data_IF_746145726724
#
_entry.id   IF_746145726724
#
_cell.length_a   1.000
_cell.length_b   1.000
_cell.length_c   1.000
_cell.angle_alpha   90.00
_cell.angle_beta   90.00
_cell.angle_gamma   90.00
#
_symmetry.space_group_name_H-M   'P 1'
#
loop_
_entity.id
_entity.type
_entity.pdbx_description
1 polymer ?
#
# COMPACT_ATOMS: atom_id res chain seq x y z
N UNK A 1 -42.94 -3.65 59.09
CA UNK A 1 -42.83 -5.02 58.18
C UNK A 1 -42.10 -4.35 56.43
N UNK A 2 -41.33 -3.59 55.89
CA UNK A 2 -39.87 -3.89 56.19
C UNK A 2 -39.06 -3.11 55.23
N UNK A 3 -38.15 -2.39 56.03
CA UNK A 3 -37.20 -1.77 55.07
C UNK A 3 -36.81 -2.33 54.07
N UNK A 4 -36.04 -2.25 52.62
CA UNK A 4 -35.17 -2.54 51.57
C UNK A 4 -34.82 -1.90 51.14
N UNK A 5 -33.59 -0.67 51.22
CA UNK A 5 -32.74 0.16 49.50
C UNK A 5 -31.83 -0.90 49.27
N UNK A 6 -31.58 -1.09 48.10
CA UNK A 6 -30.09 -0.92 47.98
C UNK A 6 -30.38 -1.83 46.32
N UNK A 7 -30.46 -0.63 45.39
CA UNK A 7 -29.69 -1.35 43.61
C UNK A 7 -28.75 -0.24 43.40
N UNK A 8 -27.61 0.30 43.94
CA UNK A 8 -26.32 0.45 43.89
C UNK A 8 -25.41 -0.56 43.69
N UNK A 9 -25.04 -0.65 42.15
CA UNK A 9 -24.10 -0.65 41.59
C UNK A 9 -23.50 -1.41 40.33
N UNK A 10 -23.73 -0.23 39.34
CA UNK A 10 -22.72 -0.34 38.14
C UNK A 10 -21.32 -0.51 38.05
N UNK A 11 -21.14 -1.97 38.43
CA UNK A 11 -19.75 -1.83 38.34
C UNK A 11 -19.05 -1.83 37.05
N UNK A 12 -18.62 -0.35 37.03
CA UNK A 12 -17.74 -0.01 35.88
C UNK A 12 -16.28 -0.61 36.16
N UNK A 13 -16.08 -2.01 35.39
CA UNK A 13 -14.81 -2.31 35.01
C UNK A 13 -13.75 -1.73 34.73
N UNK A 14 -13.15 -1.39 35.68
CA UNK A 14 -12.02 -0.52 35.80
C UNK A 14 -10.36 -1.40 35.47
N UNK A 15 -10.22 -1.66 34.35
CA UNK A 15 -9.01 -2.11 34.10
C UNK A 15 -8.00 -1.59 35.40
N UNK A 16 -7.16 -2.44 35.96
CA UNK A 16 -5.83 -2.21 36.63
C UNK A 16 -5.00 -1.24 35.81
N UNK A 17 -4.64 -0.36 35.98
CA UNK A 17 -3.43 0.58 35.49
C UNK A 17 -1.95 -1.12 35.85
N UNK A 18 -1.17 -0.81 35.04
CA UNK A 18 -0.06 -1.95 34.73
C UNK A 18 -0.16 -3.25 34.94
N UNK A 19 -0.88 -3.97 33.79
CA UNK A 19 -0.29 -4.87 33.26
C UNK A 19 0.06 -4.71 31.52
N UNK A 20 1.58 -4.61 31.04
CA UNK A 20 1.88 -4.95 29.57
C UNK A 20 1.82 -6.70 29.27
N UNK A 21 0.38 -7.39 29.50
CA UNK A 21 -0.07 -8.73 29.70
C UNK A 21 -0.58 -8.73 28.17
N UNK A 22 -0.05 -9.45 27.39
CA UNK A 22 -1.01 -9.76 25.86
C UNK A 22 -2.52 -9.80 26.39
N UNK A 23 -3.44 -9.06 25.53
CA UNK A 23 -4.60 -9.35 25.56
C UNK A 23 -4.97 -10.55 25.23
N UNK A 24 -5.99 -11.09 26.06
CA UNK A 24 -7.04 -12.37 25.25
C UNK A 24 -7.41 -12.34 23.99
N UNK A 25 -6.76 -13.76 23.40
CA UNK A 25 -7.01 -13.96 21.79
C UNK A 25 -8.50 -13.23 21.50
N UNK A 26 -9.45 -13.84 22.05
CA UNK A 26 -10.95 -13.57 21.65
C UNK A 26 -11.43 -11.98 21.45
N UNK A 27 -10.25 -11.07 22.73
CA UNK A 27 -11.02 -9.76 23.01
C UNK A 27 -9.79 -9.06 21.53
N UNK A 28 -8.82 -9.76 21.28
CA UNK A 28 -7.89 -8.75 19.81
C UNK A 28 -8.64 -9.09 19.06
N UNK A 29 -8.82 -10.67 18.68
CA UNK A 29 -10.53 -11.23 17.68
C UNK A 29 -11.27 -10.02 17.15
N UNK A 30 -11.98 -9.79 18.40
CA UNK A 30 -13.28 -8.81 18.25
C UNK A 30 -12.18 -7.51 18.12
N UNK A 31 -11.52 -6.96 18.28
CA UNK A 31 -10.63 -5.63 18.40
C UNK A 31 -9.96 -5.36 16.98
N UNK A 32 -9.43 -6.86 16.66
CA UNK A 32 -8.98 -6.39 14.91
C UNK A 32 -10.39 -6.45 13.78
N UNK A 33 -11.62 -7.05 14.23
CA UNK A 33 -12.70 -6.97 13.02
C UNK A 33 -13.39 -5.80 13.63
N UNK A 34 -13.35 -5.06 14.71
CA UNK A 34 -13.71 -3.39 14.45
C UNK A 34 -12.80 -2.61 13.88
N UNK A 35 -11.40 -2.53 14.02
CA UNK A 35 -10.36 -1.76 13.63
C UNK A 35 -10.83 -2.43 11.90
N UNK A 36 -10.83 -3.49 11.68
CA UNK A 36 -10.88 -4.25 10.02
C UNK A 36 -12.07 -3.35 9.61
N UNK A 37 -12.74 -3.23 10.15
CA UNK A 37 -14.38 -2.52 9.79
C UNK A 37 -14.16 -1.05 9.29
N UNK A 38 -13.75 -0.11 9.98
CA UNK A 38 -14.03 0.99 10.56
C UNK A 38 -12.53 1.49 9.21
N UNK A 39 -11.39 1.12 9.07
CA UNK A 39 -10.49 0.91 7.57
C UNK A 39 -11.33 0.70 6.18
N UNK A 40 -12.02 -0.01 6.47
CA UNK A 40 -12.35 -0.70 4.92
C UNK A 40 -13.81 0.79 4.77
N UNK A 41 -14.23 1.10 5.95
CA UNK A 41 -14.71 2.25 5.90
C UNK A 41 -14.31 4.01 5.51
N UNK A 42 -13.51 3.85 6.21
CA UNK A 42 -12.51 4.82 5.80
C UNK A 42 -11.73 4.92 3.84
N UNK A 43 -11.38 3.85 3.67
CA UNK A 43 -11.29 3.39 2.22
C UNK A 43 -12.41 3.86 1.71
N UNK A 44 -13.05 3.29 2.22
CA UNK A 44 -14.64 3.81 0.64
C UNK A 44 -15.00 5.21 0.91
N UNK A 45 -14.99 5.78 1.79
CA UNK A 45 -15.51 7.34 1.85
C UNK A 45 -14.35 8.18 1.51
N UNK A 46 -13.04 7.69 1.20
CA UNK A 46 -11.67 8.48 0.68
C UNK A 46 -11.45 8.09 -0.62
N UNK A 47 -12.31 6.95 -1.43
CA UNK A 47 -12.14 6.61 -2.84
C UNK A 47 -10.79 5.97 -2.81
N UNK A 48 -10.42 5.10 -2.20
CA UNK A 48 -9.20 4.37 -1.70
C UNK A 48 -7.86 4.99 -1.00
N UNK A 49 -8.03 6.68 -0.39
CA UNK A 49 -7.49 7.40 -0.02
C UNK A 49 -7.18 8.62 -1.02
N UNK A 50 -7.42 8.62 -1.93
CA UNK A 50 -7.78 9.75 -3.25
C UNK A 50 -8.35 10.99 -2.97
N UNK A 51 -9.39 10.89 -2.12
CA UNK A 51 -10.08 11.82 -1.64
C UNK A 51 -10.25 12.24 -0.59
N UNK A 52 -10.82 13.07 0.25
CA UNK A 52 -11.23 13.37 1.57
C UNK A 52 -10.74 14.73 1.63
N UNK A 53 -10.55 15.16 3.20
CA UNK A 53 -9.64 15.94 3.80
C UNK A 53 -8.34 15.23 4.55
N UNK A 54 -7.41 16.20 5.04
CA UNK A 54 -5.95 15.82 5.79
C UNK A 54 -6.16 14.68 6.84
N UNK A 55 -7.21 14.91 7.30
CA UNK A 55 -7.86 14.64 8.50
C UNK A 55 -8.54 12.87 8.82
N UNK A 56 -9.00 12.93 7.52
CA UNK A 56 -9.50 11.85 7.08
C UNK A 56 -8.61 10.79 6.73
N UNK A 57 -7.72 11.42 6.07
CA UNK A 57 -6.39 10.17 5.56
C UNK A 57 -5.20 9.77 6.70
N UNK A 58 -5.16 11.16 7.94
CA UNK A 58 -4.24 10.77 9.12
C UNK A 58 -5.71 10.06 9.57
N UNK A 59 -6.81 10.03 9.78
CA UNK A 59 -7.59 9.10 10.34
C UNK A 59 -7.32 7.34 9.69
N UNK A 60 -7.32 6.87 8.40
CA UNK A 60 -7.15 5.69 7.72
C UNK A 60 -6.00 5.25 8.19
N UNK A 61 -5.28 6.23 8.36
CA UNK A 61 -3.24 5.83 8.80
C UNK A 61 -2.95 5.47 10.09
N UNK A 62 -4.14 6.16 10.86
CA UNK A 62 -3.76 5.37 12.03
C UNK A 62 -4.40 3.92 12.15
N UNK A 63 -5.85 4.21 11.53
CA UNK A 63 -6.30 2.50 11.70
C UNK A 63 -5.24 1.56 11.17
N UNK A 64 -4.49 2.11 9.83
CA UNK A 64 -3.92 0.50 9.28
C UNK A 64 -2.48 0.96 10.69
N UNK A 65 -1.65 1.76 11.00
CA UNK A 65 -1.46 1.59 12.02
C UNK A 65 -1.91 0.16 13.31
N UNK A 66 -2.68 0.45 14.00
CA UNK A 66 -3.81 -0.36 14.31
C UNK A 66 -3.39 -1.67 14.08
N UNK A 67 -4.14 -2.12 13.02
CA UNK A 67 -3.90 -2.99 12.14
C UNK A 67 -2.68 -3.78 12.21
N UNK A 68 -1.67 -3.28 11.80
CA UNK A 68 -0.10 -3.59 12.11
C UNK A 68 0.41 -3.85 13.15
N UNK A 69 -0.15 -3.13 13.84
CA UNK A 69 0.35 -3.77 15.85
C UNK A 69 -0.34 -4.93 16.19
N UNK A 70 -1.52 -5.48 15.29
CA UNK A 70 -2.30 -7.03 15.56
C UNK A 70 -2.06 -7.39 14.80
N UNK A 71 -0.97 -7.95 13.76
CA UNK A 71 -0.61 -8.48 12.98
C UNK A 71 -0.77 -10.04 13.23
N UNK A 72 -1.64 -10.85 13.09
CA UNK A 72 -1.53 -12.35 13.29
C UNK A 72 -0.82 -13.47 13.06
N UNK A 73 -0.02 -13.33 12.05
CA UNK A 73 1.24 -13.78 10.83
C UNK A 73 2.17 -13.42 11.38
N UNK A 74 2.73 -13.83 12.31
CA UNK A 74 5.01 -13.31 12.38
C UNK A 74 5.29 -13.37 11.34
N UNK A 75 5.30 -14.71 10.26
CA UNK A 75 5.98 -15.00 9.02
C UNK A 75 5.36 -14.74 8.04
N UNK A 76 4.75 -13.90 6.96
CA UNK A 76 4.09 -13.60 6.21
C UNK A 76 4.14 -14.15 5.22
N UNK A 77 5.32 -14.04 4.82
CA UNK A 77 6.23 -14.89 3.21
C UNK A 77 6.27 -16.50 2.99
N UNK A 78 5.79 -17.07 4.48
CA UNK A 78 5.88 -18.38 3.85
C UNK A 78 4.62 -19.13 4.00
N UNK A 79 3.78 -18.42 4.02
CA UNK A 79 2.22 -18.72 3.72
C UNK A 79 1.32 -17.96 2.97
N UNK A 80 0.24 -17.23 4.03
CA UNK A 80 -0.69 -16.60 3.55
C UNK A 80 -0.48 -15.91 2.31
N UNK A 81 0.20 -15.65 1.78
CA UNK A 81 0.91 -14.40 0.84
C UNK A 81 0.39 -14.60 -0.82
N UNK A 82 0.60 -15.81 -1.17
CA UNK A 82 -0.22 -16.01 -2.52
C UNK A 82 -1.90 -15.88 -2.63
N UNK A 83 -2.08 -15.50 -4.02
CA UNK A 83 -3.78 -14.94 -4.05
C UNK A 83 -3.77 -14.09 -4.71
N UNK A 84 -4.91 -13.75 -5.46
CA UNK A 84 -5.23 -12.28 -5.41
C UNK A 84 -6.11 -11.55 -4.58
N UNK A 85 -5.29 -10.29 -4.92
CA UNK A 85 -5.12 -9.08 -3.73
C UNK A 85 -6.17 -8.01 -4.61
N UNK A 86 -6.58 -7.17 -3.85
CA UNK A 86 -7.16 -5.88 -4.33
C UNK A 86 -7.06 -5.03 -3.76
N UNK A 87 -6.45 -3.63 -4.06
CA UNK A 87 -6.15 -2.62 -3.35
C UNK A 87 -7.13 -1.79 -2.92
N UNK A 88 -7.46 -1.49 -1.72
CA UNK A 88 -8.37 -1.11 -1.27
C UNK A 88 -8.20 0.36 -0.44
N UNK A 89 -6.86 0.46 -0.15
CA UNK A 89 -6.15 2.13 0.43
C UNK A 89 -4.66 1.55 0.11
N UNK A 90 -4.59 2.94 -0.31
CA UNK A 90 -3.02 3.52 -0.70
C UNK A 90 -2.99 5.36 0.25
N UNK A 91 -1.98 5.12 1.10
CA UNK A 91 -1.24 6.24 1.47
C UNK A 91 -1.01 6.96 0.23
N UNK A 92 -0.80 7.06 -0.66
CA UNK A 92 -0.17 7.55 -2.01
C UNK A 92 -1.51 7.49 -3.40
N UNK A 93 -1.07 8.11 -4.09
CA UNK A 93 -1.31 7.81 -5.60
C UNK A 93 -1.62 6.26 -6.15
N UNK A 94 -2.90 5.45 -6.26
CA UNK A 94 -3.16 4.46 -6.29
C UNK A 94 -1.87 3.69 -7.98
N UNK A 95 -1.86 4.87 -8.64
CA UNK A 95 -0.72 4.18 -9.48
C UNK A 95 0.52 3.47 -8.92
N UNK A 96 0.80 4.44 -7.65
CA UNK A 96 2.51 4.31 -6.93
C UNK A 96 1.88 3.01 -6.17
N UNK A 97 1.09 1.86 -6.06
CA UNK A 97 1.09 1.07 -5.67
C UNK A 97 1.90 -0.22 -6.56
N UNK A 98 2.37 0.35 -8.30
CA UNK A 98 3.19 -0.61 -8.96
C UNK A 98 4.45 -0.93 -8.75
N UNK A 99 4.98 -1.62 -8.36
CA UNK A 99 6.63 -2.25 -8.17
C UNK A 99 7.29 -1.14 -8.63
N UNK A 100 7.07 -0.69 -10.13
CA UNK A 100 7.62 -0.20 -11.28
C UNK A 100 7.35 0.89 -10.83
N UNK A 101 6.82 1.70 -10.31
CA UNK A 101 7.35 3.41 -10.16
C UNK A 101 7.72 3.15 -8.98
N UNK A 102 8.23 2.29 -7.92
CA UNK A 102 9.07 2.36 -6.94
C UNK A 102 10.65 2.21 -7.58
N UNK A 103 10.62 1.57 -8.33
CA UNK A 103 11.81 1.50 -9.26
C UNK A 103 12.31 2.86 -10.45
N UNK A 104 11.36 3.26 -10.75
CA UNK A 104 11.42 4.54 -11.55
C UNK A 104 11.48 5.55 -10.48
N UNK A 105 11.27 5.71 -9.47
CA UNK A 105 11.01 7.20 -8.65
C UNK A 105 12.79 6.59 -7.78
N UNK A 106 13.52 5.49 -7.11
CA UNK A 106 14.40 5.36 -6.99
C UNK A 106 15.85 5.50 -7.66
N UNK A 107 15.67 5.39 -9.70
CA UNK A 107 16.35 5.82 -10.44
C UNK A 107 16.24 7.33 -11.14
N UNK A 108 15.74 8.04 -10.47
CA UNK A 108 15.08 9.44 -10.46
C UNK A 108 15.69 10.20 -8.92
N UNK A 109 15.48 9.36 -8.15
CA UNK A 109 15.89 10.19 -6.44
C UNK A 109 17.37 10.98 -7.12
N UNK A 110 17.33 12.30 -6.31
CA UNK A 110 18.25 13.26 -6.37
C UNK A 110 18.60 13.49 -7.71
N UNK A 111 17.56 13.27 -8.62
CA UNK A 111 17.75 14.37 -9.69
C UNK A 111 17.08 15.44 -10.07
N UNK A 112 17.54 16.68 -10.01
CA UNK A 112 16.98 17.58 -9.77
C UNK A 112 16.11 18.05 -10.55
N UNK A 113 14.50 18.37 -10.86
CA UNK A 113 13.81 18.52 -11.81
C UNK A 113 14.41 19.81 -12.91
N UNK A 114 14.66 19.03 -14.03
CA UNK A 114 15.48 20.45 -14.71
C UNK A 114 14.06 21.77 -15.60
N UNK A 115 12.98 21.72 -15.01
CA UNK A 115 12.16 22.61 -15.63
C UNK A 115 11.63 23.35 -14.30
N UNK A 116 11.81 24.50 -14.25
CA UNK A 116 11.69 25.86 -13.15
C UNK A 116 10.08 25.54 -13.03
N UNK A 117 9.53 25.62 -14.08
CA UNK A 117 7.76 25.43 -14.81
C UNK A 117 7.37 24.59 -13.62
N UNK A 118 7.51 23.17 -13.78
CA UNK A 118 6.73 22.25 -13.28
C UNK A 118 7.28 22.46 -11.55
N UNK A 119 8.56 22.96 -11.12
CA UNK A 119 9.27 22.68 -9.90
C UNK A 119 8.15 24.04 -8.78
N UNK A 120 7.93 24.96 -9.87
CA UNK A 120 6.85 25.92 -9.38
C UNK A 120 4.86 25.89 -9.51
N UNK A 121 4.70 24.62 -10.62
CA UNK A 121 3.61 24.56 -10.63
C UNK A 121 3.05 23.06 -9.60
N UNK A 122 4.07 22.23 -9.41
CA UNK A 122 3.62 21.13 -8.64
C UNK A 122 4.79 21.05 -7.07
N UNK A 123 5.36 22.02 -6.99
CA UNK A 123 6.00 22.25 -5.25
C UNK A 123 6.98 20.96 -5.24
N UNK A 124 7.46 20.37 -6.14
CA UNK A 124 8.56 19.29 -6.10
C UNK A 124 9.79 19.37 -6.67
N UNK A 125 10.87 19.15 -5.53
CA UNK A 125 12.09 19.54 -5.55
C UNK A 125 13.11 18.43 -7.13
N UNK A 126 12.45 17.19 -7.29
CA UNK A 126 12.73 15.81 -7.75
C UNK A 126 12.13 15.83 -9.41
N UNK A 127 12.41 15.60 -10.16
CA UNK A 127 12.19 15.00 -11.36
C UNK A 127 11.51 13.50 -11.49
N UNK A 128 11.69 12.93 -10.45
CA UNK A 128 10.49 11.57 -9.95
C UNK A 128 8.90 12.26 -10.08
N UNK A 129 9.07 13.53 -8.95
CA UNK A 129 7.61 13.77 -8.22
C UNK A 129 6.86 14.35 -9.56
N UNK A 130 7.93 15.16 -9.80
CA UNK A 130 7.38 16.28 -11.20
C UNK A 130 6.61 15.69 -12.32
N UNK A 131 7.57 13.96 -12.84
CA UNK A 131 6.63 13.41 -14.02
C UNK A 131 5.57 13.24 -13.45
N UNK A 132 5.08 12.57 -11.78
CA UNK A 132 4.49 12.37 -11.32
C UNK A 132 2.93 13.30 -11.21
N UNK A 133 3.41 14.18 -10.29
CA UNK A 133 2.55 15.45 -10.46
C UNK A 133 1.80 15.62 -11.97
N UNK A 134 2.97 15.85 -13.20
CA UNK A 134 2.23 15.81 -14.75
C UNK A 134 1.16 14.69 -15.18
N UNK A 135 1.53 12.80 -14.53
CA UNK A 135 0.65 12.04 -14.75
C UNK A 135 -0.54 12.10 -14.32
N UNK A 136 -0.28 12.66 -12.87
CA UNK A 136 -1.86 13.06 -12.16
C UNK A 136 -2.59 13.90 -12.33
N UNK A 137 -1.48 15.20 -13.30
CA UNK A 137 -2.33 15.79 -13.88
C UNK A 137 -3.19 15.92 -14.82
N UNK A 138 -3.12 14.85 -15.69
CA UNK A 138 -3.87 14.43 -16.71
C UNK A 138 -5.45 14.63 -15.97
N UNK A 139 -5.78 15.75 -17.23
CA UNK A 139 -7.36 15.99 -16.91
C UNK A 139 -8.42 14.87 -17.27
N UNK A 140 -9.36 14.84 -16.61
CA UNK A 140 -9.85 13.65 -16.69
C UNK A 140 -9.72 12.18 -16.64
N UNK A 141 -8.37 11.77 -16.32
CA UNK A 141 -7.90 10.39 -15.46
C UNK A 141 -8.33 10.18 -14.48
N UNK A 142 -8.93 8.72 -14.69
CA UNK A 142 -10.01 7.95 -13.58
C UNK A 142 -9.27 6.85 -13.45
N UNK A 143 -8.86 6.21 -12.24
CA UNK A 143 -7.77 5.48 -11.47
C UNK A 143 -9.12 3.95 -11.40
N UNK A 144 -9.17 3.01 -11.96
CA UNK A 144 -10.08 1.59 -12.19
C UNK A 144 -9.51 0.99 -10.68
N UNK A 145 -10.11 -0.35 -10.97
CA UNK A 145 -9.57 -1.00 -9.78
C UNK A 145 -7.91 -1.93 -10.06
N UNK A 146 -7.28 -1.38 -8.57
CA UNK A 146 -5.89 -2.05 -9.00
C UNK A 146 -6.03 -3.11 -8.10
N UNK A 147 -5.19 -4.57 -8.96
CA UNK A 147 -5.21 -5.78 -7.95
C UNK A 147 -4.05 -6.53 -8.27
N UNK A 148 -3.45 -7.34 -7.65
CA UNK A 148 -2.25 -7.83 -7.56
C UNK A 148 -2.34 -9.04 -7.58
N UNK A 149 -1.52 -10.56 -8.10
CA UNK A 149 -2.02 -12.00 -8.02
C UNK A 149 -0.65 -12.25 -7.89
N UNK A 150 -0.42 -13.01 -6.99
CA UNK A 150 0.95 -13.54 -6.06
C UNK A 150 0.63 -15.05 -6.37
N UNK A 151 1.79 -15.61 -7.36
CA UNK A 151 1.68 -17.13 -7.22
C UNK A 151 3.32 -17.57 -7.83
N UNK A 152 3.43 -18.45 -7.51
CA UNK A 152 5.21 -19.47 -7.82
C UNK A 152 5.74 -18.56 -7.82
N UNK A 153 6.46 -17.28 -6.84
CA UNK A 153 7.40 -16.64 -6.93
C UNK A 153 7.14 -15.56 -7.87
N UNK A 154 5.76 -14.96 -8.93
CA UNK A 154 5.54 -14.22 -9.34
C UNK A 154 4.55 -13.74 -9.11
N UNK A 155 4.79 -12.15 -9.05
CA UNK A 155 3.51 -11.08 -8.69
C UNK A 155 3.39 -10.27 -10.02
N UNK A 156 1.65 -10.14 -10.55
CA UNK A 156 1.50 -9.55 -11.26
C UNK A 156 0.99 -8.24 -10.65
N UNK A 157 0.82 -7.35 -11.16
CA UNK A 157 -0.15 -5.75 -10.71
C UNK A 157 -0.61 -5.53 -11.88
N UNK A 158 -1.62 -5.19 -11.51
CA UNK A 158 -2.70 -4.59 -12.78
C UNK A 158 -3.43 -3.20 -12.29
N UNK A 159 -3.30 -2.25 -12.66
CA UNK A 159 -4.13 -0.93 -12.90
C UNK A 159 -4.77 -0.49 -13.85
N UNK A 160 -6.02 -0.76 -13.81
CA UNK A 160 -6.70 -0.39 -14.66
C UNK A 160 -6.79 1.61 -14.37
N UNK A 161 -6.86 2.41 -15.65
CA UNK A 161 -6.86 3.87 -15.87
C UNK A 161 -7.69 3.87 -16.93
N UNK A 162 -8.83 4.65 -17.52
CA UNK A 162 -9.50 5.26 -17.49
C UNK A 162 -8.69 6.88 -18.28
N UNK A 163 -8.94 7.14 -19.63
CA UNK A 163 -8.66 8.56 -19.59
C UNK A 163 -9.86 9.45 -20.89
N UNK A 164 -10.43 9.95 -19.90
CA UNK A 164 -11.71 10.82 -20.80
C UNK A 164 -11.75 11.01 -22.22
N UNK A 165 -12.42 10.73 -23.81
CA UNK A 165 -12.30 10.96 -24.42
C UNK A 165 -11.14 10.50 -25.27
N UNK A 166 -9.64 9.13 -24.53
CA UNK A 166 -8.87 9.00 -25.36
C UNK A 166 -9.19 6.80 -25.09
N UNK A 167 -9.84 6.85 -24.05
CA UNK A 167 -10.32 5.27 -23.58
C UNK A 167 -9.77 4.91 -22.22
N UNK A 168 -9.69 3.32 -22.00
CA UNK A 168 -9.25 2.76 -21.18
C UNK A 168 -8.10 1.87 -21.61
N UNK A 169 -6.92 1.78 -20.48
CA UNK A 169 -5.98 0.87 -20.59
C UNK A 169 -6.04 -0.03 -19.26
N UNK A 170 -5.07 -0.99 -18.99
CA UNK A 170 -4.78 -1.58 -17.66
C UNK A 170 -3.34 -1.45 -17.88
N UNK A 171 -3.04 -0.98 -16.73
CA UNK A 171 -0.96 -0.89 -16.19
C UNK A 171 -0.55 -2.18 -15.60
N UNK A 172 -0.08 -3.62 -16.25
CA UNK A 172 0.58 -4.74 -15.85
C UNK A 172 1.98 -4.83 -15.94
N UNK A 173 2.29 -4.95 -14.49
CA UNK A 173 3.68 -4.72 -14.14
C UNK A 173 3.88 -6.31 -13.21
N UNK A 174 4.82 -6.68 -14.03
CA UNK A 174 5.03 -7.97 -13.61
C UNK A 174 6.56 -8.00 -13.05
N UNK A 175 6.65 -9.07 -12.09
CA UNK A 175 7.83 -9.13 -11.17
C UNK A 175 7.87 -10.29 -10.55
N UNK A 176 9.57 -10.70 -10.35
CA UNK A 176 9.59 -11.79 -9.81
C UNK A 176 9.74 -11.69 -8.00
N UNK A 177 9.61 -12.29 -7.42
CA UNK A 177 9.53 -12.01 -5.70
C UNK A 177 10.54 -13.22 -5.09
N UNK A 178 11.28 -13.19 -4.06
CA UNK A 178 11.84 -13.88 -3.47
C UNK A 178 11.85 -13.71 -1.72
N UNK A 179 11.02 -14.74 -0.61
CA UNK A 179 11.68 -14.09 0.43
C UNK A 179 12.67 -13.91 0.83
N UNK A 180 12.91 -12.71 1.79
CA UNK A 180 14.20 -12.00 2.49
C UNK A 180 14.53 -12.74 3.35
N UNK A 181 15.53 -12.66 3.80
CA UNK A 181 15.93 -13.17 5.70
C UNK A 181 14.98 -13.05 6.98
N UNK A 182 14.27 -11.71 6.70
CA UNK A 182 13.60 -11.30 7.41
C UNK A 182 12.28 -12.02 6.77
N UNK A 183 11.45 -13.15 7.63
CA UNK A 183 10.04 -13.46 7.27
C UNK A 183 9.27 -12.46 7.10
N UNK A 184 9.48 -11.15 7.22
CA UNK A 184 8.37 -10.02 6.63
C UNK A 184 8.83 -9.63 5.63
N UNK A 185 9.69 -10.08 4.90
CA UNK A 185 10.35 -9.03 3.73
C UNK A 185 10.44 -10.01 2.70
N UNK A 186 10.31 -9.01 1.31
CA UNK A 186 9.71 -9.57 0.06
C UNK A 186 11.52 -8.25 -0.77
N UNK A 187 12.15 -9.75 -1.29
CA UNK A 187 12.67 -9.22 -2.55
C UNK A 187 11.86 -9.16 -3.73
N UNK A 188 11.68 -8.18 -4.89
CA UNK A 188 10.98 -7.69 -5.56
C UNK A 188 12.11 -7.53 -6.65
N UNK A 189 11.97 -7.79 -8.10
CA UNK A 189 12.67 -7.87 -9.35
C UNK A 189 11.52 -7.43 -10.96
N UNK A 190 11.73 -6.18 -11.04
CA UNK A 190 10.73 -5.66 -11.95
C UNK A 190 11.08 -6.18 -13.33
N UNK A 191 10.39 -7.36 -13.77
CA UNK A 191 10.96 -7.74 -15.17
C UNK A 191 10.67 -6.65 -16.06
N UNK A 192 9.10 -6.42 -16.33
CA UNK A 192 8.04 -5.90 -17.57
C UNK A 192 7.00 -5.01 -17.01
N UNK A 193 6.53 -3.92 -17.38
CA UNK A 193 5.32 -2.95 -17.54
C UNK A 193 5.06 -2.87 -18.66
N UNK A 194 3.88 -2.93 -19.14
CA UNK A 194 2.95 -3.25 -20.48
C UNK A 194 1.80 -2.78 -20.19
N UNK A 195 1.04 -1.54 -21.04
CA UNK A 195 -0.12 -1.22 -21.19
C UNK A 195 -1.18 -2.88 -22.21
N UNK A 196 -1.65 -3.04 -21.25
CA UNK A 196 -2.74 -4.28 -21.68
C UNK A 196 -4.39 -4.13 -21.45
N UNK A 197 -4.85 -4.65 -22.74
CA UNK A 197 -6.72 -4.71 -22.50
C UNK A 197 -6.69 -3.08 -22.81
N UNK A 198 -6.41 -2.46 -23.78
CA UNK A 198 -7.05 -1.17 -23.90
C UNK A 198 -7.18 -1.02 -25.47
N UNK A 199 -7.85 0.55 -25.09
CA UNK A 199 -8.92 0.80 -26.44
C UNK A 199 -8.50 2.17 -27.27
N UNK A 200 -6.95 2.69 -26.32
CA UNK A 200 -6.01 3.18 -26.83
C UNK A 200 -5.30 2.88 -28.04
N UNK A 201 -5.10 3.66 -29.04
CA UNK A 201 -4.30 3.19 -30.01
C UNK A 201 -2.88 3.57 -30.10
N UNK A 202 -2.45 2.05 -30.14
CA UNK A 202 -0.92 2.07 -30.56
C UNK A 202 -0.07 1.50 -29.10
N UNK A 203 -1.10 1.47 -27.77
CA UNK A 203 -0.72 1.20 -26.38
C UNK A 203 -0.34 -0.36 -26.19
N UNK A 204 -0.72 -1.07 -27.18
CA UNK A 204 -1.29 -2.55 -27.31
C UNK A 204 0.92 -3.04 -27.84
N UNK A 205 1.85 -2.14 -28.38
CA UNK A 205 3.15 -2.13 -29.22
C UNK A 205 3.94 -1.94 -28.17
N UNK A 206 3.92 -1.55 -26.69
CA UNK A 206 5.02 -0.60 -26.12
C UNK A 206 4.94 -1.91 -24.64
N UNK A 207 5.52 -2.91 -24.61
CA UNK A 207 6.40 -3.61 -23.81
C UNK A 207 7.48 -2.60 -23.43
N UNK A 208 7.74 -1.97 -21.96
CA UNK A 208 8.72 -1.77 -21.71
C UNK A 208 9.81 -2.90 -20.83
N UNK A 209 10.63 -2.70 -21.31
CA UNK A 209 11.82 -4.09 -20.56
C UNK A 209 12.47 -3.28 -19.10
N UNK A 210 11.17 -3.18 -18.27
CA UNK A 210 11.54 -2.66 -17.14
C UNK A 210 12.70 -2.86 -16.25
N UNK A 211 13.38 -4.39 -16.42
CA UNK A 211 14.70 -4.96 -15.73
C UNK A 211 15.77 -4.13 -16.58
N UNK A 212 15.97 -4.35 -17.68
CA UNK A 212 16.90 -3.52 -18.24
C UNK A 212 17.36 -2.48 -18.69
N UNK A 213 16.05 -1.39 -18.63
CA UNK A 213 16.22 0.04 -18.11
C UNK A 213 16.30 0.68 -16.53
N UNK A 214 15.77 -0.08 -15.65
CA UNK A 214 15.60 0.07 -14.55
C UNK A 214 17.42 0.23 -13.78
N UNK A 215 17.56 -1.36 -14.68
CA UNK A 215 19.82 -1.55 -14.25
C UNK A 215 18.92 -2.45 -12.16
N UNK A 216 19.90 -1.84 -11.87
CA UNK A 216 19.83 -1.98 -10.45
C UNK A 216 18.26 -1.57 -9.44
N UNK A 217 17.93 -0.23 -9.85
CA UNK A 217 16.81 0.03 -9.44
C UNK A 217 15.44 -0.91 -9.72
N UNK A 218 15.58 -1.75 -10.39
CA UNK A 218 14.61 -2.89 -10.48
C UNK A 218 14.28 -4.31 -9.27
N UNK A 219 15.24 -3.84 -8.57
CA UNK A 219 15.45 -4.94 -7.48
C UNK A 219 15.24 -3.40 -5.97
N UNK A 220 13.71 -4.48 -5.41
CA UNK A 220 13.17 -3.38 -4.42
C UNK A 220 12.98 -4.53 -3.18
N UNK A 221 12.24 -3.84 -2.29
CA UNK A 221 11.68 -4.95 -0.78
C UNK A 221 10.26 -4.30 -0.93
N UNK A 222 9.99 -5.24 -0.45
CA UNK A 222 8.82 -4.82 0.20
C UNK A 222 8.15 -5.75 1.35
N UNK A 223 8.16 -5.02 2.32
CA UNK A 223 7.87 -5.34 4.03
C UNK A 223 5.71 -5.53 4.17
N UNK A 224 5.59 -7.03 4.31
CA UNK A 224 4.60 -7.24 4.92
C UNK A 224 4.43 -7.12 6.18
N UNK A 225 3.52 -5.76 6.75
CA UNK A 225 3.11 -5.32 8.15
C UNK A 225 1.97 -5.94 8.38
N UNK A 226 0.97 -6.92 7.22
CA UNK A 226 0.13 -7.55 8.42
C UNK A 226 -0.17 -7.76 7.10
N UNK A 227 -0.50 -9.82 7.50
CA UNK A 227 -1.49 -10.57 6.76
C UNK A 227 -2.63 -11.22 7.23
N UNK A 228 -2.93 -11.44 7.07
CA UNK A 228 -4.78 -13.10 7.46
C UNK A 228 -5.44 -13.38 6.45
N UNK A 229 -6.16 -14.10 6.21
CA UNK A 229 -7.10 -14.64 5.48
C UNK A 229 -7.70 -13.21 4.36
N UNK A 230 -8.28 -12.28 4.76
CA UNK A 230 -8.88 -11.61 4.03
C UNK A 230 -8.20 -10.19 3.99
N UNK A 231 -7.05 -9.90 3.58
CA UNK A 231 -6.70 -8.45 4.23
C UNK A 231 -4.93 -8.49 4.47
N UNK A 232 -4.13 -7.86 3.42
CA UNK A 232 -2.99 -7.75 3.82
C UNK A 232 -2.82 -6.31 3.60
N UNK A 233 -1.70 -5.60 4.50
CA UNK A 233 -1.04 -4.40 4.10
C UNK A 233 0.53 -4.66 4.05
N UNK A 234 1.06 -4.14 2.71
CA UNK A 234 2.29 -3.94 2.12
C UNK A 234 2.40 -2.48 2.83
N UNK A 235 4.00 -2.20 2.92
CA UNK A 235 4.97 -1.14 2.75
C UNK A 235 6.32 -1.26 1.98
N UNK A 236 5.99 0.11 1.14
CA UNK A 236 7.23 0.11 0.16
C UNK A 236 8.21 1.27 1.45
N UNK A 237 8.85 0.61 1.67
CA UNK A 237 10.04 1.08 2.44
C UNK A 237 11.07 2.21 2.38
N UNK A 238 11.42 3.44 3.56
CA UNK A 238 12.20 4.37 3.38
C UNK A 238 13.06 4.36 4.09
N UNK A 239 14.13 4.73 4.24
CA UNK A 239 15.14 4.70 5.60
C UNK A 239 14.40 6.30 6.35
N UNK A 240 15.31 6.37 7.69
CA UNK A 240 14.70 7.51 8.77
C UNK A 240 14.27 9.00 8.27
N UNK A 241 15.82 9.49 6.86
CA UNK A 241 15.70 10.65 6.31
C UNK A 241 14.71 10.38 5.18
N UNK A 242 13.79 9.35 4.77
CA UNK A 242 12.50 9.31 3.84
C UNK A 242 13.48 9.24 2.86
N UNK A 243 14.98 8.57 2.80
CA UNK A 243 15.37 7.83 1.47
C UNK A 243 14.81 6.69 0.65
N UNK A 244 14.88 6.38 -0.40
CA UNK A 244 15.07 4.85 -0.63
C UNK A 244 16.12 4.24 -0.02
N UNK A 245 15.76 3.05 0.77
CA UNK A 245 16.82 1.87 1.07
C UNK A 245 17.56 1.37 0.36
N UNK A 246 18.64 1.50 0.18
CA UNK A 246 20.00 0.81 -0.17
C UNK A 246 19.57 -0.67 0.38
N UNK A 247 20.96 -1.43 0.13
CA UNK A 247 21.18 -2.78 0.73
C UNK A 247 21.26 -2.81 2.42
N UNK A 248 21.53 -1.73 2.82
CA UNK A 248 21.57 -1.70 4.15
C UNK A 248 20.50 -1.56 5.01
N UNK A 249 20.54 -2.37 6.34
CA UNK A 249 19.26 -2.17 7.12
C UNK A 249 18.98 -1.05 8.21
N UNK A 250 17.85 0.08 7.89
CA UNK A 250 18.01 1.25 9.37
C UNK A 250 16.85 0.79 10.15
N UNK A 251 16.64 1.34 11.11
CA UNK A 251 16.08 0.98 12.60
C UNK A 251 14.37 1.33 12.50
N UNK A 252 14.21 2.37 12.07
CA UNK A 252 13.04 2.79 12.24
C UNK A 252 12.25 3.13 10.38
N UNK A 253 11.07 2.34 9.63
CA UNK A 253 11.03 2.19 8.62
C UNK A 253 9.64 2.51 7.78
N UNK A 254 9.45 4.01 7.77
CA UNK A 254 8.17 4.42 7.29
C UNK A 254 8.02 4.66 6.18
N UNK A 255 7.73 4.15 4.81
CA UNK A 255 7.01 3.95 4.17
C UNK A 255 5.40 4.00 3.73
N UNK A 256 4.96 4.41 2.26
CA UNK A 256 3.92 4.20 1.66
C UNK A 256 3.30 2.74 1.86
N UNK A 257 1.76 3.28 2.82
CA UNK A 257 0.97 1.93 3.01
C UNK A 257 0.07 1.58 1.93
N UNK A 258 -0.35 0.19 1.41
CA UNK A 258 -0.96 -0.46 0.83
C UNK A 258 -2.12 -1.53 1.11
N UNK A 259 -2.71 -1.33 1.13
CA UNK A 259 -3.49 -2.00 1.96
C UNK A 259 -4.69 -2.60 1.00
N UNK A 260 -4.74 -4.01 0.81
CA UNK A 260 -5.38 -5.05 0.25
C UNK A 260 -6.39 -6.22 0.77
N UNK A 261 -7.54 -6.26 0.21
CA UNK A 261 -8.56 -7.36 0.24
C UNK A 261 -8.11 -8.67 -0.62
N UNK A 262 -8.32 -9.35 -0.19
CA UNK A 262 -8.37 -10.71 -1.16
C UNK A 262 -9.58 -10.99 -1.46
N UNK A 263 -9.56 -11.53 -3.04
CA UNK A 263 -10.36 -12.02 -4.07
C UNK A 263 -10.37 -13.44 -4.09
N UNK A 264 -11.67 -13.78 -3.73
CA UNK A 264 -11.70 -15.19 -4.18
C UNK A 264 -11.30 -15.70 -5.73
N UNK A 265 -10.64 -16.93 -5.62
CA UNK A 265 -10.23 -17.30 -7.38
C UNK A 265 -11.12 -18.02 -7.94
#
# INVERSE_FOLDING_TARGET
IGLCPNLLAKKRYFPPKSAAGKLPAAFRDSACAAIRLRLLAAAASTCRGQCGSEADRQGALQLVKAMEALNPTPEPTKGLLEGKWRLIFASEDVTRSSPFFWGWRRMLEGIPDPSPLSRALFNTEELSESIFAFTDGIPLKNIGEATQTLYNGQIVNRVAVEIWGLGTTVMTTTCRYMPAEDPSELLLTVETTQAVDNTLPLADQVVFPSETFLGDNARLRARVTYLDEDLRIFRNELDAEGNWLSSEVPAERTGPAFVADRIPI
#
